data_IF_293722451657
#
_entry.id   IF_293722451657
#
_cell.length_a   1.000
_cell.length_b   1.000
_cell.length_c   1.000
_cell.angle_alpha   90.00
_cell.angle_beta   90.00
_cell.angle_gamma   90.00
#
_symmetry.space_group_name_H-M   'P 1'
#
loop_
_entity.id
_entity.type
_entity.pdbx_description
1 polymer ?
#
# COMPACT_ATOMS: atom_id res chain seq x y z
N UNK A 1 -0.70 14.62 -22.86
CA UNK A 1 -0.53 14.91 -21.18
C UNK A 1 0.72 13.52 -20.96
N UNK A 2 1.64 13.80 -19.94
CA UNK A 2 2.53 12.71 -19.32
C UNK A 2 1.60 12.26 -18.17
N UNK A 3 1.10 11.24 -17.70
CA UNK A 3 0.56 10.81 -16.67
C UNK A 3 1.46 9.52 -16.70
N UNK A 4 1.72 9.77 -15.25
CA UNK A 4 2.56 8.29 -14.33
C UNK A 4 1.22 7.50 -13.94
N UNK A 5 0.95 6.36 -14.14
CA UNK A 5 -0.16 5.17 -13.25
C UNK A 5 0.58 4.70 -12.13
N UNK A 6 0.48 4.52 -10.83
CA UNK A 6 1.35 3.33 -10.49
C UNK A 6 -0.12 3.05 -9.34
N UNK A 7 -0.10 1.21 -9.57
CA UNK A 7 -0.69 0.26 -8.79
C UNK A 7 -0.30 0.36 -7.58
N UNK A 8 -1.08 -0.21 -6.41
CA UNK A 8 -0.55 -1.19 -5.33
C UNK A 8 -0.33 -2.06 -5.32
N UNK A 9 1.18 -2.33 -4.57
CA UNK A 9 2.01 -3.48 -4.56
C UNK A 9 1.35 -4.57 -3.90
N UNK A 10 0.94 -5.62 -5.20
CA UNK A 10 0.35 -7.06 -4.80
C UNK A 10 1.32 -7.93 -3.56
N UNK A 11 2.53 -7.94 -3.87
CA UNK A 11 3.38 -8.55 -3.04
C UNK A 11 3.13 -7.99 -1.68
N UNK A 12 2.99 -7.20 -1.19
CA UNK A 12 2.21 -6.64 0.65
C UNK A 12 1.22 -7.63 0.59
N UNK A 13 0.21 -7.94 0.02
CA UNK A 13 -0.95 -8.71 0.23
C UNK A 13 -0.67 -10.22 0.56
N UNK A 14 0.27 -10.30 -0.44
CA UNK A 14 0.84 -11.97 0.07
C UNK A 14 1.69 -12.14 1.07
N UNK A 15 2.33 -10.92 0.86
CA UNK A 15 2.87 -11.42 2.53
C UNK A 15 2.45 -11.62 3.96
N UNK A 16 1.46 -10.72 3.70
CA UNK A 16 0.80 -10.49 4.54
C UNK A 16 -0.42 -11.73 4.51
N UNK A 17 -1.10 -12.36 3.75
CA UNK A 17 -1.71 -13.39 3.84
C UNK A 17 -1.03 -14.46 4.22
N UNK A 18 0.45 -15.19 3.89
CA UNK A 18 1.07 -15.31 4.22
C UNK A 18 1.60 -15.75 6.01
N UNK A 19 1.30 -14.21 6.77
CA UNK A 19 1.42 -14.28 8.01
C UNK A 19 0.45 -14.86 8.49
N UNK A 20 -0.74 -14.38 7.89
CA UNK A 20 -2.11 -14.38 8.45
C UNK A 20 -2.63 -16.33 8.81
N UNK A 21 -1.82 -16.85 7.56
CA UNK A 21 -2.27 -18.11 7.49
C UNK A 21 -1.05 -19.13 8.70
N UNK A 22 -0.22 -18.29 8.85
CA UNK A 22 1.26 -19.12 9.48
C UNK A 22 0.33 -18.84 11.22
N UNK A 23 -0.14 -17.60 11.56
CA UNK A 23 -1.43 -17.39 12.57
C UNK A 23 -2.15 -18.36 12.72
N UNK A 24 -2.78 -18.67 11.82
CA UNK A 24 -3.94 -19.50 11.66
C UNK A 24 -3.14 -21.35 12.28
N UNK A 25 -2.63 -21.53 11.39
CA UNK A 25 -1.79 -22.61 12.10
C UNK A 25 -1.44 -23.11 13.23
N UNK A 26 -0.65 -22.35 13.66
CA UNK A 26 -0.10 -21.99 14.87
C UNK A 26 -1.26 -22.24 15.85
N UNK A 27 -2.28 -21.38 16.02
CA UNK A 27 -3.40 -21.73 16.83
C UNK A 27 -4.07 -23.07 16.57
N UNK A 28 -3.95 -23.30 15.97
CA UNK A 28 -4.70 -25.39 15.37
C UNK A 28 -3.40 -25.90 15.72
N UNK A 29 -2.42 -25.72 16.24
CA UNK A 29 -1.53 -26.48 16.64
C UNK A 29 -1.11 -26.48 18.12
N UNK A 30 -1.86 -25.86 18.69
CA UNK A 30 -1.83 -25.59 20.08
C UNK A 30 -2.76 -25.51 21.08
N UNK A 31 -4.10 -26.14 20.10
CA UNK A 31 -5.33 -27.07 20.86
C UNK A 31 -4.97 -28.02 21.81
N UNK A 32 -5.05 -27.05 22.98
CA UNK A 32 -5.13 -27.76 24.42
C UNK A 32 -6.76 -27.49 24.82
N UNK A 33 -7.23 -28.18 25.17
CA UNK A 33 -8.63 -28.33 25.58
C UNK A 33 -9.10 -26.96 26.25
N UNK A 34 -8.83 -25.93 26.53
CA UNK A 34 -9.48 -24.75 26.72
C UNK A 34 -9.02 -23.50 26.07
N UNK A 35 -10.04 -23.17 25.15
CA UNK A 35 -9.68 -21.91 24.75
C UNK A 35 -9.11 -20.62 25.15
N UNK A 36 -7.88 -20.71 25.52
CA UNK A 36 -6.73 -19.86 25.87
C UNK A 36 -7.17 -18.42 25.14
N UNK A 37 -7.43 -17.04 26.45
CA UNK A 37 -7.72 -15.86 25.46
C UNK A 37 -6.25 -15.97 24.65
N UNK A 38 -4.99 -16.01 24.54
CA UNK A 38 -4.06 -16.39 23.88
C UNK A 38 -4.70 -16.05 22.28
N UNK A 39 -5.26 -17.51 22.29
CA UNK A 39 -5.50 -18.00 21.30
C UNK A 39 -6.98 -17.10 20.33
N UNK A 40 -7.95 -16.90 21.47
CA UNK A 40 -9.13 -15.72 21.25
C UNK A 40 -8.16 -14.47 20.13
N UNK A 41 -7.32 -13.48 20.86
CA UNK A 41 -6.65 -12.46 20.63
C UNK A 41 -5.65 -13.16 19.41
N UNK A 42 -5.22 -14.15 19.08
CA UNK A 42 -4.40 -14.54 17.74
C UNK A 42 -5.77 -14.64 16.43
N UNK A 43 -6.72 -15.45 16.88
CA UNK A 43 -7.90 -15.34 16.04
C UNK A 43 -8.76 -14.27 15.41
N UNK A 44 -8.40 -13.21 16.12
CA UNK A 44 -9.19 -12.12 16.36
C UNK A 44 -8.39 -10.96 15.37
N UNK A 45 -6.86 -11.20 15.77
CA UNK A 45 -5.77 -10.46 14.85
C UNK A 45 -5.43 -10.91 13.44
N UNK A 46 -5.85 -12.43 13.63
CA UNK A 46 -5.83 -13.08 12.52
C UNK A 46 -7.00 -12.52 11.41
N UNK A 47 -7.97 -12.44 11.48
CA UNK A 47 -9.12 -11.99 10.83
C UNK A 47 -9.07 -10.62 10.79
N UNK A 48 -8.71 -9.64 11.61
CA UNK A 48 -8.25 -8.11 11.32
C UNK A 48 -7.38 -8.46 10.10
N UNK A 49 -6.35 -8.98 9.66
CA UNK A 49 -5.42 -8.71 8.92
C UNK A 49 -6.07 -9.83 7.69
N UNK A 50 -7.14 -10.73 7.89
CA UNK A 50 -7.65 -11.12 6.39
C UNK A 50 -8.60 -10.28 6.20
N UNK A 51 -9.28 -9.54 6.86
CA UNK A 51 -10.15 -8.67 6.33
C UNK A 51 -9.40 -6.97 5.65
N UNK A 52 -8.11 -6.73 6.02
CA UNK A 52 -7.21 -5.91 5.65
C UNK A 52 -7.13 -5.87 4.48
N UNK A 53 -6.69 -7.43 4.01
CA UNK A 53 -5.76 -7.76 2.92
C UNK A 53 -7.60 -7.88 1.91
N UNK A 54 -8.23 -8.51 2.27
CA UNK A 54 -9.83 -8.40 1.27
C UNK A 54 -10.11 -7.32 0.98
N UNK A 55 -10.13 -6.43 1.70
CA UNK A 55 -10.67 -4.83 1.28
C UNK A 55 -9.37 -4.60 0.18
N UNK A 56 -8.48 -4.73 0.19
CA UNK A 56 -6.97 -3.78 0.15
C UNK A 56 -6.71 -4.56 -1.61
N UNK A 57 -7.25 -5.98 -1.74
CA UNK A 57 -7.22 -6.66 -3.02
C UNK A 57 -8.63 -6.61 -3.86
N UNK A 58 -9.66 -6.01 -2.80
CA UNK A 58 -10.92 -5.56 -3.51
C UNK A 58 -10.53 -4.01 -4.31
N UNK A 59 -9.48 -3.58 -3.74
CA UNK A 59 -9.54 -1.71 -4.29
C UNK A 59 -8.38 -1.64 -4.90
N UNK A 60 -7.75 -2.72 -5.21
CA UNK A 60 -7.01 -3.38 -6.61
C UNK A 60 -7.47 -3.64 -7.45
N UNK A 61 -8.45 -5.00 -7.60
CA UNK A 61 -8.68 -5.14 -8.91
C UNK A 61 -9.84 -4.52 -9.50
N UNK A 62 -10.62 -3.48 -7.88
CA UNK A 62 -11.73 -2.69 -8.59
C UNK A 62 -11.10 -0.99 -9.11
N UNK A 63 -9.51 -1.25 -9.49
CA UNK A 63 -9.11 -0.14 -9.55
C UNK A 63 -9.05 1.09 -9.54
N UNK A 64 -9.04 0.99 -8.02
CA UNK A 64 -9.78 2.15 -6.80
C UNK A 64 -8.43 2.76 -6.79
N UNK A 65 -7.12 1.27 -6.49
CA UNK A 65 -5.97 1.72 -5.76
C UNK A 65 -4.76 2.39 -6.65
N UNK A 66 -4.84 3.85 -7.30
CA UNK A 66 -4.38 4.41 -8.37
C UNK A 66 -3.58 5.56 -7.70
N UNK A 67 -2.23 5.68 -7.68
CA UNK A 67 -1.56 6.73 -7.59
C UNK A 67 -1.50 7.52 -9.12
N UNK A 68 -1.76 8.43 -9.76
CA UNK A 68 -1.51 9.20 -10.27
C UNK A 68 -0.87 10.30 -10.41
N UNK A 69 0.49 10.59 -11.23
CA UNK A 69 1.23 11.58 -10.69
C UNK A 69 1.43 12.26 -12.35
N UNK A 70 0.76 13.18 -12.30
CA UNK A 70 1.20 14.71 -13.43
C UNK A 70 1.93 15.88 -13.51
N UNK A 71 2.17 16.20 -14.33
CA UNK A 71 3.07 17.85 -14.56
C UNK A 71 2.17 18.82 -13.63
N UNK A 72 0.46 18.81 -13.39
CA UNK A 72 0.14 19.02 -12.47
C UNK A 72 -0.75 19.17 -11.28
N UNK A 73 0.40 17.69 -10.73
CA UNK A 73 0.62 17.40 -8.80
C UNK A 73 -0.22 15.79 -8.78
N UNK A 74 -0.67 15.17 -7.75
CA UNK A 74 -0.57 13.89 -7.65
C UNK A 74 -2.24 13.86 -7.11
N UNK A 75 -2.94 12.77 -7.68
CA UNK A 75 -3.76 12.24 -7.65
C UNK A 75 -3.39 10.92 -7.11
N UNK A 76 -4.10 10.59 -5.87
CA UNK A 76 -4.31 8.99 -4.90
C UNK A 76 -6.03 8.83 -4.49
N UNK A 77 -6.08 7.18 -4.21
CA UNK A 77 -7.52 7.32 -3.80
C UNK A 77 -7.00 6.23 -2.79
N UNK A 78 -7.76 6.49 -1.62
CA UNK A 78 -7.55 5.63 -0.17
C UNK A 78 -7.73 4.58 -0.44
N UNK A 79 -7.44 3.70 0.45
CA UNK A 79 -8.33 1.89 0.49
C UNK A 79 -9.31 2.03 0.81
N UNK A 80 -10.02 3.08 0.80
CA UNK A 80 -12.11 3.13 1.32
C UNK A 80 -12.55 4.14 -0.56
N UNK A 81 -11.47 4.19 -1.36
CA UNK A 81 -12.06 4.46 -2.50
C UNK A 81 -12.21 6.37 -2.63
N UNK A 82 -11.71 6.82 -1.55
CA UNK A 82 -11.64 8.58 -1.73
C UNK A 82 -10.60 8.80 -2.29
N UNK A 83 -11.48 9.49 -3.07
CA UNK A 83 -10.28 10.19 -4.23
C UNK A 83 -9.44 11.63 -3.79
N UNK A 84 -8.25 11.60 -3.48
CA UNK A 84 -7.43 12.96 -2.84
C UNK A 84 -7.06 13.52 -4.06
N UNK A 85 -6.46 14.83 -4.22
CA UNK A 85 -5.79 15.66 -5.08
C UNK A 85 -4.72 16.00 -4.46
N UNK A 86 -3.56 16.38 -4.68
CA UNK A 86 -2.42 17.41 -4.42
C UNK A 86 -1.96 17.65 -5.02
N UNK A 87 -1.80 19.88 -5.09
CA UNK A 87 -1.33 20.54 -6.48
C UNK A 87 -0.05 20.12 -6.42
N UNK A 88 0.70 20.29 -7.62
CA UNK A 88 2.30 19.86 -8.23
C UNK A 88 3.09 21.34 -6.97
N UNK A 89 2.46 22.56 -6.84
CA UNK A 89 3.12 23.10 -6.10
C UNK A 89 2.99 22.83 -4.46
N UNK A 90 2.44 21.91 -3.77
CA UNK A 90 2.45 21.46 -2.66
C UNK A 90 3.00 20.43 -2.82
N UNK A 91 3.90 19.75 -3.63
CA UNK A 91 5.04 18.61 -4.01
C UNK A 91 6.43 19.19 -3.93
N UNK A 92 7.21 19.01 -3.30
CA UNK A 92 8.76 19.54 -3.56
C UNK A 92 9.28 17.91 -4.01
N UNK A 93 8.93 16.66 -3.53
CA UNK A 93 10.12 15.88 -3.86
C UNK A 93 9.26 14.38 -3.69
N UNK A 94 9.44 13.67 -4.89
CA UNK A 94 8.66 12.14 -5.15
C UNK A 94 10.06 11.37 -4.52
N UNK A 95 9.84 10.69 -3.51
CA UNK A 95 10.97 9.92 -3.34
C UNK A 95 10.45 8.41 -3.60
N UNK A 96 11.13 7.42 -4.17
CA UNK A 96 10.29 5.67 -3.81
C UNK A 96 11.53 4.81 -2.90
N UNK A 97 10.88 4.49 -1.26
CA UNK A 97 12.16 3.47 -0.49
C UNK A 97 11.47 2.28 -0.66
N UNK A 98 12.19 1.23 -0.33
CA UNK A 98 12.33 -0.19 -0.10
C UNK A 98 12.02 -0.44 0.84
N UNK A 99 10.91 -1.09 1.54
CA UNK A 99 11.60 -1.90 2.77
C UNK A 99 11.31 -3.18 2.82
N UNK A 100 12.27 -3.66 2.50
CA UNK A 100 12.02 -5.50 2.75
C UNK A 100 12.08 -5.74 1.25
N UNK A 101 10.47 -6.44 0.77
CA UNK A 101 9.75 -7.03 0.24
C UNK A 101 9.16 -5.75 -0.70
N UNK A 102 9.12 -4.57 0.28
CA UNK A 102 7.74 -3.82 -0.21
C UNK A 102 8.54 -2.40 -0.49
N UNK A 103 7.56 -1.75 -1.17
CA UNK A 103 8.23 -0.50 -1.68
C UNK A 103 6.72 0.55 -1.53
N UNK A 104 6.97 1.45 -1.30
CA UNK A 104 5.94 3.07 -1.14
C UNK A 104 6.65 4.20 -1.76
N UNK A 105 6.24 4.78 -2.11
CA UNK A 105 5.83 6.51 -2.25
C UNK A 105 5.86 7.07 -1.83
N UNK A 106 6.67 7.85 -1.00
CA UNK A 106 7.14 8.78 -0.03
C UNK A 106 7.04 10.07 -0.99
N UNK A 107 5.82 11.18 -0.80
CA UNK A 107 5.76 12.49 -1.17
C UNK A 107 6.10 13.51 -0.30
N UNK A 108 6.92 13.98 -0.35
CA UNK A 108 7.42 15.51 0.34
C UNK A 108 6.71 16.31 -0.14
N UNK A 109 5.69 17.20 0.69
CA UNK A 109 4.93 17.92 0.99
C UNK A 109 5.65 18.94 1.46
N UNK A 110 4.94 20.83 1.12
CA UNK A 110 5.35 21.95 1.88
C UNK A 110 4.81 22.00 3.79
N UNK A 111 3.75 20.95 3.63
CA UNK A 111 3.29 20.58 4.69
C UNK A 111 3.35 19.74 5.69
N UNK A 112 4.42 18.85 4.93
CA UNK A 112 4.73 17.66 5.79
C UNK A 112 4.98 16.24 4.83
N UNK A 113 5.10 15.32 5.48
CA UNK A 113 5.25 14.17 3.95
C UNK A 113 4.00 12.93 4.12
N UNK A 114 3.70 12.71 3.26
CA UNK A 114 2.51 11.51 3.00
C UNK A 114 3.65 10.31 2.28
N UNK A 115 3.21 9.37 2.90
CA UNK A 115 3.53 7.90 2.64
C UNK A 115 2.30 6.83 1.54
N UNK A 116 2.73 6.72 0.46
CA UNK A 116 1.90 6.17 -0.25
C UNK A 116 1.98 4.38 -0.93
N UNK A 117 1.56 3.70 -0.16
CA UNK A 117 2.02 2.28 -0.71
C UNK A 117 1.96 2.02 -2.31
N UNK A 118 2.69 2.16 -3.26
CA UNK A 118 2.39 1.87 -4.31
C UNK A 118 3.63 1.59 -4.93
N UNK A 119 3.57 0.27 -5.96
CA UNK A 119 4.44 -0.58 -6.81
C UNK A 119 5.65 0.43 -7.16
N UNK A 120 6.72 -0.20 -6.82
CA UNK A 120 7.74 0.82 -7.54
C UNK A 120 8.12 0.96 -8.67
N UNK A 121 7.90 2.04 -8.99
CA UNK A 121 7.75 2.48 -10.29
C UNK A 121 9.26 1.82 -11.44
N UNK A 122 8.85 1.52 -12.55
CA UNK A 122 9.75 0.58 -13.17
C UNK A 122 10.55 2.11 -14.29
N UNK A 123 12.01 1.32 -14.54
CA UNK A 123 13.18 2.42 -15.35
C UNK A 123 12.11 3.28 -16.13
N UNK A 124 11.28 3.19 -16.58
CA UNK A 124 10.76 3.74 -17.81
C UNK A 124 9.50 4.56 -16.58
N UNK A 125 9.19 4.66 -15.93
CA UNK A 125 8.47 5.13 -14.61
C UNK A 125 9.35 6.26 -14.12
N UNK A 126 10.23 5.85 -13.21
CA UNK A 126 11.46 6.89 -12.96
C UNK A 126 12.02 7.47 -13.45
N UNK A 127 12.01 7.08 -15.30
CA UNK A 127 12.70 8.20 -16.11
C UNK A 127 11.42 9.49 -16.47
N UNK A 128 10.11 9.02 -16.44
CA UNK A 128 9.20 9.91 -16.43
C UNK A 128 8.70 10.95 -15.53
N UNK A 129 9.22 10.48 -14.26
CA UNK A 129 9.21 11.27 -13.27
C UNK A 129 10.51 12.51 -13.02
N UNK A 130 11.81 12.04 -13.54
CA UNK A 130 12.44 12.94 -13.42
C UNK A 130 12.13 13.91 -14.89
N UNK A 131 11.68 13.25 -15.85
CA UNK A 131 11.14 14.37 -17.00
C UNK A 131 9.89 15.04 -16.62
N UNK A 132 8.72 15.01 -15.45
CA UNK A 132 8.19 15.58 -14.69
C UNK A 132 8.78 16.43 -13.98
N UNK A 133 10.25 16.94 -13.72
CA UNK A 133 10.64 17.51 -12.62
C UNK A 133 10.53 16.72 -10.70
N UNK A 134 10.18 15.81 -10.64
CA UNK A 134 9.83 15.31 -9.22
C UNK A 134 10.80 14.67 -8.77
N UNK A 135 11.99 14.34 -9.66
CA UNK A 135 13.37 13.88 -9.01
C UNK A 135 14.48 14.59 -8.95
#
# INVERSE_FOLDING_TARGET
MKELKLGMNLSFFISLSIIALSLLILDTLIVSERISMISFVQLTLSAAIMFYIATGLWAIFSGQSRVIICNQGVVYHSLLGQKHYIPAEEVEKISVEGLLWFSYTKLYLTTGELRIWSFKPNLAQQHSLKLLGYI
#
